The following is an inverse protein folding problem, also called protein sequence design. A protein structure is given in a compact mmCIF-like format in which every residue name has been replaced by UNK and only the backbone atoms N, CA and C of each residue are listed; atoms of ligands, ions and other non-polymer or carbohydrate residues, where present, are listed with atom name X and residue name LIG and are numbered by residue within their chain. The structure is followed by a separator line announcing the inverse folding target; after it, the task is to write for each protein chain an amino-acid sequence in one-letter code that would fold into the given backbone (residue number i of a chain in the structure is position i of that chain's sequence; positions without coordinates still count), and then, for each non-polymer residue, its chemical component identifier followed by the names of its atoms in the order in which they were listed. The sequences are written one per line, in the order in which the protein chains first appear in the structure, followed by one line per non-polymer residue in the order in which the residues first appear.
data_IF_550756217828
#
_entry.id   IF_550756217828
#
_cell.length_a   1.000
_cell.length_b   1.000
_cell.length_c   1.000
_cell.angle_alpha   90.00
_cell.angle_beta   90.00
_cell.angle_gamma   90.00
#
_symmetry.space_group_name_H-M   'P 1'
#
loop_
_entity.id
_entity.type
_entity.pdbx_description
1 polymer ?
#
# COMPACT_ATOMS: atom_id res chain seq x y z
N UNK A 1 12.97 78.63 23.30
CA UNK A 1 11.71 78.98 22.82
C UNK A 1 11.80 79.77 21.65
N UNK A 2 11.05 78.85 20.66
CA UNK A 2 10.06 77.67 20.31
C UNK A 2 10.75 76.98 19.83
N UNK A 3 10.17 75.85 19.29
CA UNK A 3 9.18 74.47 19.11
C UNK A 3 8.62 75.12 17.02
N UNK A 4 9.28 73.98 16.63
CA UNK A 4 7.99 73.67 15.66
C UNK A 4 8.19 72.21 15.51
N UNK A 5 7.36 71.77 15.24
CA UNK A 5 7.15 69.98 14.87
C UNK A 5 6.48 69.85 13.80
N UNK A 6 6.85 69.09 12.88
CA UNK A 6 5.99 68.14 11.75
C UNK A 6 6.44 67.05 11.81
N UNK A 7 5.71 65.96 11.97
CA UNK A 7 5.20 64.32 12.07
C UNK A 7 5.08 63.85 10.45
N UNK A 8 6.06 62.71 10.48
CA UNK A 8 6.05 61.48 9.91
C UNK A 8 5.82 61.25 8.31
N UNK A 9 6.97 60.26 7.85
CA UNK A 9 5.91 59.08 7.34
C UNK A 9 6.92 57.60 7.87
N UNK A 10 6.15 56.62 8.48
CA UNK A 10 5.66 55.36 7.94
C UNK A 10 6.61 54.52 6.81
N UNK A 11 6.43 53.12 7.51
CA UNK A 11 6.67 52.30 6.90
C UNK A 11 8.77 51.91 6.70
N UNK A 12 8.66 51.51 7.60
CA UNK A 12 10.30 50.70 7.12
C UNK A 12 10.31 49.32 7.30
N UNK A 13 10.44 49.17 5.88
CA UNK A 13 10.41 47.92 5.00
C UNK A 13 11.44 46.65 5.90
N UNK A 14 10.64 45.79 6.66
CA UNK A 14 11.44 44.61 6.95
C UNK A 14 12.57 44.02 5.74
N UNK A 15 13.31 44.17 5.35
CA UNK A 15 14.38 43.89 4.68
C UNK A 15 15.00 42.37 4.25
N UNK A 16 14.60 41.39 4.76
CA UNK A 16 15.25 39.68 4.29
C UNK A 16 15.87 39.95 3.69
N UNK A 17 17.35 40.11 4.31
CA UNK A 17 18.69 40.02 3.94
C UNK A 17 18.73 38.32 3.41
N UNK A 18 18.83 37.33 2.49
CA UNK A 18 18.78 36.19 2.10
C UNK A 18 20.28 36.29 1.82
N UNK A 19 21.44 35.53 2.63
CA UNK A 19 21.86 35.45 3.23
C UNK A 19 22.66 34.02 3.66
N UNK A 20 22.50 32.92 2.67
CA UNK A 20 22.85 31.39 3.16
C UNK A 20 22.23 31.48 3.83
N UNK A 21 21.17 30.43 4.28
CA UNK A 21 20.99 28.92 5.33
C UNK A 21 20.64 29.86 6.86
N UNK A 22 19.96 30.76 7.45
CA UNK A 22 19.86 31.07 8.63
C UNK A 22 18.84 32.31 8.80
N UNK A 23 18.14 31.79 9.19
CA UNK A 23 16.45 32.95 9.31
C UNK A 23 16.82 33.15 11.12
N UNK A 24 17.13 34.48 10.94
CA UNK A 24 17.02 35.21 12.61
C UNK A 24 15.79 36.15 12.34
N UNK A 25 15.25 35.65 13.45
CA UNK A 25 14.41 35.85 14.17
C UNK A 25 14.93 37.33 15.21
N UNK A 26 15.44 38.37 14.93
CA UNK A 26 15.75 39.49 15.69
C UNK A 26 14.74 40.13 16.65
N UNK A 27 14.80 39.49 18.25
CA UNK A 27 14.26 39.99 19.43
C UNK A 27 15.23 41.06 20.14
N UNK A 28 14.26 42.29 20.59
CA UNK A 28 15.41 43.49 20.48
C UNK A 28 15.64 43.47 22.48
N UNK A 29 15.64 42.31 22.52
CA UNK A 29 16.31 41.75 23.87
C UNK A 29 16.99 41.04 24.45
N UNK A 30 18.20 40.14 24.30
CA UNK A 30 18.51 38.99 24.78
C UNK A 30 18.79 37.97 24.24
N UNK A 31 19.80 37.33 24.00
CA UNK A 31 19.84 35.91 23.26
C UNK A 31 19.81 35.70 21.87
N UNK A 32 20.53 35.70 20.81
CA UNK A 32 20.06 35.22 20.19
C UNK A 32 20.14 33.91 19.78
N UNK A 33 18.44 33.50 19.90
CA UNK A 33 17.76 32.37 19.64
C UNK A 33 17.82 32.01 17.94
N UNK A 34 18.84 31.17 18.10
CA UNK A 34 19.28 30.20 16.08
C UNK A 34 18.03 29.42 16.34
N UNK A 35 17.03 29.55 15.52
CA UNK A 35 16.00 28.51 14.96
C UNK A 35 16.56 27.16 14.21
N UNK A 36 16.44 26.25 14.41
CA UNK A 36 16.90 24.65 13.69
C UNK A 36 16.65 25.13 12.17
N UNK A 37 17.30 24.26 11.57
CA UNK A 37 17.15 24.37 9.93
C UNK A 37 15.59 23.95 9.45
N UNK A 38 15.02 24.27 8.98
CA UNK A 38 13.42 24.46 8.18
C UNK A 38 12.25 24.77 9.37
N UNK A 39 13.10 25.35 10.20
CA UNK A 39 11.70 26.29 11.24
C UNK A 39 11.53 27.97 10.91
N UNK A 40 11.14 28.41 10.73
CA UNK A 40 10.53 29.42 10.10
C UNK A 40 10.16 30.47 11.66
N UNK A 41 9.59 29.99 12.72
CA UNK A 41 9.80 30.55 14.29
C UNK A 41 9.80 29.51 15.20
N UNK A 42 10.53 29.81 15.85
CA UNK A 42 10.94 28.79 17.58
C UNK A 42 10.88 29.57 18.81
N UNK A 43 10.70 28.84 19.62
CA UNK A 43 11.00 29.27 20.86
C UNK A 43 11.31 28.22 21.56
N UNK A 44 12.11 28.77 23.30
CA UNK A 44 13.03 27.77 23.67
C UNK A 44 12.05 26.16 24.42
N UNK A 45 10.71 26.31 25.30
CA UNK A 45 9.86 25.54 25.63
C UNK A 45 9.29 24.66 24.50
N UNK A 46 9.17 25.20 23.51
CA UNK A 46 7.83 24.56 22.16
C UNK A 46 8.63 24.15 21.53
N UNK A 47 9.91 24.63 21.25
CA UNK A 47 10.78 24.25 19.95
C UNK A 47 10.47 25.45 18.65
N UNK A 48 10.22 24.27 17.43
CA UNK A 48 9.47 24.79 16.55
C UNK A 48 8.24 24.86 16.26
N UNK A 49 7.61 26.11 15.91
CA UNK A 49 6.46 26.54 15.76
C UNK A 49 5.89 26.39 13.98
N UNK A 50 6.34 27.03 13.65
CA UNK A 50 6.00 27.41 12.25
C UNK A 50 7.23 26.66 10.90
N UNK A 51 6.98 25.39 10.10
CA UNK A 51 7.68 25.18 9.31
C UNK A 51 8.06 25.27 8.24
N UNK A 52 8.81 25.33 6.95
CA UNK A 52 8.85 25.57 5.67
C UNK A 52 8.19 25.15 5.06
N UNK A 53 7.11 25.39 3.86
CA UNK A 53 6.28 24.54 3.54
C UNK A 53 6.99 22.93 2.51
N UNK A 54 8.12 22.91 2.78
CA UNK A 54 8.75 21.10 2.23
C UNK A 54 8.84 20.65 3.66
N UNK A 55 8.61 20.80 4.85
CA UNK A 55 8.98 20.06 5.71
C UNK A 55 7.32 19.87 6.72
N UNK A 56 7.26 18.45 7.18
CA UNK A 56 6.21 18.77 8.28
C UNK A 56 7.19 18.63 9.54
N UNK A 57 5.77 19.06 9.99
CA UNK A 57 5.83 19.40 11.64
C UNK A 57 5.67 18.51 12.58
N UNK A 58 6.42 17.54 12.92
CA UNK A 58 6.68 16.85 14.42
C UNK A 58 6.31 17.15 15.50
N UNK A 59 4.99 16.65 16.37
CA UNK A 59 5.17 16.97 17.93
C UNK A 59 6.18 15.74 19.01
N UNK A 60 6.81 16.09 19.38
CA UNK A 60 7.56 15.30 20.17
C UNK A 60 7.04 15.09 21.41
N UNK A 61 6.54 14.10 22.42
CA UNK A 61 6.20 14.64 23.89
C UNK A 61 7.11 13.70 24.20
N UNK A 62 7.79 14.21 25.38
CA UNK A 62 8.55 14.02 26.61
C UNK A 62 8.50 14.36 27.68
N UNK A 63 7.36 13.08 28.49
CA UNK A 63 6.87 13.50 29.90
C UNK A 63 5.73 14.52 29.81
N UNK A 64 6.09 15.67 30.44
CA UNK A 64 4.92 16.94 30.24
C UNK A 64 5.83 17.57 29.08
N UNK A 65 6.84 17.71 28.46
CA UNK A 65 6.95 18.37 27.62
C UNK A 65 6.42 18.24 26.31
N UNK A 66 6.50 19.34 25.35
CA UNK A 66 5.76 19.23 24.20
C UNK A 66 6.83 19.96 23.11
N UNK A 67 7.45 19.21 22.74
CA UNK A 67 8.63 20.10 21.56
C UNK A 67 8.24 20.05 19.71
N UNK A 68 8.24 20.93 19.20
CA UNK A 68 8.00 20.72 17.59
C UNK A 68 9.23 20.73 17.28
N UNK A 69 9.44 19.88 16.19
CA UNK A 69 10.77 19.70 14.94
C UNK A 69 10.41 20.02 13.17
N UNK A 70 10.91 20.13 12.89
CA UNK A 70 10.71 20.23 11.57
C UNK A 70 11.40 19.07 10.63
N UNK A 71 10.82 18.11 10.27
CA UNK A 71 11.26 16.92 9.20
C UNK A 71 11.01 16.68 7.79
N UNK A 72 12.21 16.59 7.14
CA UNK A 72 11.71 15.98 5.75
C UNK A 72 10.92 15.11 5.37
N UNK A 73 11.07 14.32 6.39
CA UNK A 73 10.66 13.25 6.27
C UNK A 73 9.76 12.38 7.55
N UNK A 74 8.23 11.65 8.22
CA UNK A 74 7.91 11.35 9.59
C UNK A 74 8.63 10.20 10.00
N UNK A 75 9.16 9.98 11.35
CA UNK A 75 9.17 9.05 11.88
C UNK A 75 8.80 7.59 11.63
N UNK A 76 9.36 6.52 11.79
CA UNK A 76 8.46 5.09 11.93
C UNK A 76 7.47 5.56 13.22
N UNK A 77 6.27 4.57 12.54
CA UNK A 77 5.19 4.70 13.43
C UNK A 77 4.16 5.88 12.81
N UNK A 78 4.25 6.58 11.88
CA UNK A 78 4.12 8.60 11.83
C UNK A 78 4.41 8.38 10.52
N UNK A 79 3.13 8.98 9.45
CA UNK A 79 3.00 9.18 8.78
C UNK A 79 2.79 10.60 7.96
N UNK A 80 3.22 11.54 6.81
CA UNK A 80 2.92 12.36 6.75
C UNK A 80 1.84 13.08 6.23
N UNK A 81 1.08 14.23 6.48
CA UNK A 81 -0.33 14.44 5.89
C UNK A 81 0.19 15.96 5.68
N UNK A 82 -0.38 16.29 3.75
CA UNK A 82 0.22 17.36 3.38
C UNK A 82 -1.23 17.97 3.10
N UNK A 83 -0.88 19.26 3.75
CA UNK A 83 -2.06 20.32 3.89
C UNK A 83 -2.62 21.15 2.33
N UNK A 84 -3.21 20.81 1.73
CA UNK A 84 -2.91 22.08 0.05
C UNK A 84 -3.46 23.24 -0.05
N UNK A 85 -4.11 23.13 1.43
CA UNK A 85 -4.28 24.72 1.66
C UNK A 85 -3.95 25.63 2.13
N UNK A 86 -1.91 25.70 2.30
CA UNK A 86 -1.16 26.13 2.81
C UNK A 86 -1.20 26.27 4.14
N UNK A 87 -1.63 25.21 5.15
CA UNK A 87 -1.33 24.59 6.31
C UNK A 87 -0.45 24.08 6.39
N UNK A 88 0.57 24.13 7.65
CA UNK A 88 1.51 23.30 7.79
C UNK A 88 1.49 22.18 7.28
N UNK A 89 2.29 21.16 7.09
CA UNK A 89 2.13 19.77 6.56
C UNK A 89 2.66 19.53 7.69
N UNK A 90 1.86 18.24 8.55
CA UNK A 90 1.69 17.47 10.26
C UNK A 90 2.29 15.95 9.80
N UNK A 91 3.43 15.66 11.09
CA UNK A 91 3.18 14.10 10.82
C UNK A 91 2.78 13.96 11.89
N UNK A 92 1.39 12.51 10.94
CA UNK A 92 0.15 12.12 12.12
C UNK A 92 0.46 10.41 12.72
N UNK A 93 0.59 10.17 14.13
CA UNK A 93 0.98 9.23 14.68
C UNK A 93 0.15 7.74 13.25
N UNK A 94 0.36 6.78 12.95
CA UNK A 94 -0.46 5.46 12.98
C UNK A 94 -1.07 5.02 13.68
N UNK A 95 -2.61 4.59 13.63
CA UNK A 95 -3.33 4.39 14.55
C UNK A 95 -3.76 2.97 13.82
N UNK A 96 -3.36 2.18 12.89
CA UNK A 96 -3.92 1.13 12.64
C UNK A 96 -3.56 -0.02 13.42
N UNK A 97 -4.57 -1.22 13.80
CA UNK A 97 -4.03 -1.86 14.44
C UNK A 97 -3.05 -3.07 14.43
N UNK A 98 -1.95 -3.58 14.67
CA UNK A 98 -1.18 -4.84 14.13
C UNK A 98 -0.51 -3.99 13.09
N UNK A 99 -0.24 -2.79 12.83
CA UNK A 99 0.17 -1.52 11.60
C UNK A 99 2.00 -1.19 12.61
N UNK A 100 3.09 -1.87 11.52
CA UNK A 100 4.07 -1.18 11.68
C UNK A 100 4.54 -0.01 11.11
N UNK A 101 4.13 0.00 9.78
CA UNK A 101 4.31 1.15 8.83
C UNK A 101 2.90 1.78 8.12
N UNK A 102 2.76 2.94 8.34
CA UNK A 102 1.64 3.22 7.53
C UNK A 102 1.81 4.38 6.59
N UNK A 103 1.46 4.66 5.43
CA UNK A 103 1.05 5.44 4.02
C UNK A 103 -0.04 6.79 4.60
N UNK A 104 -1.02 6.40 5.05
CA UNK A 104 -1.80 6.78 5.43
C UNK A 104 -2.68 6.70 6.89
N UNK A 105 -4.45 7.40 7.47
CA UNK A 105 -4.99 7.19 8.13
C UNK A 105 -5.49 5.60 8.22
N UNK A 106 -5.85 5.08 7.28
CA UNK A 106 -6.50 3.76 6.99
C UNK A 106 -5.65 2.83 6.15
N UNK A 107 -4.45 3.04 5.26
CA UNK A 107 -3.59 2.07 5.01
C UNK A 107 -2.24 2.28 5.30
N UNK A 108 -2.00 0.97 5.80
CA UNK A 108 -0.86 0.47 6.55
C UNK A 108 0.18 -0.26 4.83
N UNK A 109 1.39 -0.05 4.60
CA UNK A 109 2.39 -0.69 4.43
C UNK A 109 2.99 -1.97 4.62
N UNK A 110 3.51 -1.63 5.65
CA UNK A 110 4.12 -3.24 6.65
C UNK A 110 3.29 -3.52 8.34
N UNK A 111 2.62 -4.39 7.69
CA UNK A 111 2.08 -5.04 9.45
C UNK A 111 3.17 -5.92 10.21
N UNK A 112 2.98 -5.67 11.58
CA UNK A 112 3.64 -6.49 12.50
C UNK A 112 3.70 -7.74 12.16
N UNK A 113 5.23 -8.34 12.53
CA UNK A 113 5.27 -10.11 12.60
C UNK A 113 4.14 -10.78 12.96
N UNK A 114 3.80 -11.68 12.23
CA UNK A 114 2.60 -13.03 12.46
C UNK A 114 1.37 -12.17 11.89
N UNK A 115 0.91 -10.72 11.24
CA UNK A 115 -0.03 -10.48 10.77
C UNK A 115 -0.16 -10.46 9.55
N UNK A 116 -1.07 -10.94 8.11
CA UNK A 116 -1.39 -10.44 6.97
C UNK A 116 -1.61 -9.23 6.43
N UNK A 117 -1.14 -8.33 5.38
CA UNK A 117 -1.70 -7.23 4.97
C UNK A 117 -2.37 -7.79 3.32
N UNK A 118 -3.53 -6.85 3.64
CA UNK A 118 -4.68 -6.85 2.83
C UNK A 118 -5.33 -5.80 2.58
N UNK A 119 -5.51 -5.32 1.14
CA UNK A 119 -5.69 -4.14 0.95
C UNK A 119 -5.38 -3.04 2.17
N UNK A 120 -4.37 -2.71 2.40
CA UNK A 120 -3.62 -1.92 3.47
C UNK A 120 -4.37 -2.16 4.73
N UNK A 121 -4.86 -3.08 5.39
CA UNK A 121 -5.11 -3.45 6.95
C UNK A 121 -4.47 -4.78 6.78
N UNK A 122 -4.38 -5.06 8.50
CA UNK A 122 -3.56 -6.29 9.28
C UNK A 122 -4.37 -6.63 9.47
N UNK A 123 -4.40 -8.61 9.26
CA UNK A 123 -5.35 -9.54 9.77
C UNK A 123 -4.36 -10.22 10.19
N UNK A 124 -4.53 -11.09 10.80
CA UNK A 124 -4.65 -12.32 11.33
C UNK A 124 -4.77 -13.37 10.82
N UNK A 125 -5.28 -13.49 9.76
CA UNK A 125 -5.14 -14.49 8.36
C UNK A 125 -5.93 -14.18 7.68
N UNK A 126 -5.29 -14.87 6.25
CA UNK A 126 -6.00 -14.15 4.90
C UNK A 126 -7.77 -14.04 5.11
N UNK A 127 -8.22 -13.17 4.00
CA UNK A 127 -9.77 -13.40 4.09
C UNK A 127 -9.64 -14.66 3.20
N UNK A 128 -12.00 -14.74 3.18
CA UNK A 128 -11.86 -15.94 1.91
C UNK A 128 -11.54 -15.39 0.92
N UNK A 129 -11.46 -16.19 -0.22
CA UNK A 129 -10.35 -16.60 -1.41
C UNK A 129 -8.99 -15.51 -1.73
N UNK A 130 -8.36 -15.33 -0.60
CA UNK A 130 -6.86 -15.07 -0.61
C UNK A 130 -6.15 -15.59 0.06
N UNK A 131 -4.56 -15.45 -0.61
CA UNK A 131 -3.64 -16.95 0.23
C UNK A 131 -2.73 -16.19 0.27
N UNK A 132 -2.00 -16.43 1.27
CA UNK A 132 -0.34 -15.69 1.29
C UNK A 132 0.60 -16.94 0.13
N UNK A 133 1.30 -15.97 -0.33
CA UNK A 133 1.65 -17.25 -1.29
C UNK A 133 3.82 -17.35 -0.68
N UNK A 134 3.94 -18.07 -0.81
CA UNK A 134 5.65 -18.43 0.05
C UNK A 134 5.95 -17.78 1.10
N UNK A 135 5.01 -17.80 1.98
CA UNK A 135 5.77 -16.98 3.20
C UNK A 135 5.44 -16.13 3.65
N UNK A 136 5.02 -14.72 2.64
CA UNK A 136 4.97 -13.75 2.58
C UNK A 136 3.76 -13.26 3.31
N UNK A 137 3.59 -11.76 3.81
CA UNK A 137 2.89 -11.39 4.91
C UNK A 137 1.88 -10.83 4.41
N UNK A 138 1.75 -10.96 2.68
CA UNK A 138 0.92 -10.31 2.18
C UNK A 138 -0.36 -11.47 1.36
N UNK A 139 -1.81 -10.53 1.79
CA UNK A 139 -2.57 -11.88 0.57
C UNK A 139 -2.96 -11.81 -0.50
N UNK A 140 -2.23 -12.24 -1.24
CA UNK A 140 -2.87 -12.18 -2.59
C UNK A 140 -3.63 -12.92 -3.21
N UNK A 141 -4.64 -12.62 -4.61
CA UNK A 141 -6.04 -13.60 -4.85
C UNK A 141 -5.62 -14.97 -4.72
N UNK A 142 -6.27 -15.55 -3.91
CA UNK A 142 -6.28 -17.34 -3.56
C UNK A 142 -6.37 -17.76 -5.10
N UNK A 143 -5.84 -17.62 -6.40
CA UNK A 143 -5.75 -18.35 -7.92
C UNK A 143 -6.97 -19.25 -7.55
N UNK A 144 -8.41 -19.24 -7.83
CA UNK A 144 -9.37 -19.50 -8.45
C UNK A 144 -8.50 -20.40 -9.56
N UNK A 145 -8.52 -22.02 -9.45
CA UNK A 145 -7.81 -22.93 -9.90
C UNK A 145 -7.93 -22.33 -11.37
N UNK A 146 -6.56 -22.07 -12.23
CA UNK A 146 -6.46 -22.09 -13.13
C UNK A 146 -6.40 -23.04 -14.14
N UNK A 147 -7.37 -23.22 -15.03
CA UNK A 147 -7.08 -24.65 -15.87
C UNK A 147 -6.58 -24.15 -17.24
N UNK A 148 -5.87 -24.90 -17.85
CA UNK A 148 -4.76 -24.32 -18.91
C UNK A 148 -5.29 -24.54 -20.02
N UNK A 149 -4.88 -24.08 -21.13
CA UNK A 149 -5.99 -24.33 -22.68
C UNK A 149 -6.24 -25.25 -22.61
N UNK A 150 -7.12 -25.67 -23.31
CA UNK A 150 -7.79 -27.01 -23.83
C UNK A 150 -6.33 -27.83 -24.83
N UNK A 151 -6.17 -28.96 -24.79
CA UNK A 151 -5.63 -29.79 -25.77
C UNK A 151 -6.65 -30.26 -26.72
N UNK A 152 -5.81 -30.22 -28.03
CA UNK A 152 -6.73 -30.75 -29.39
C UNK A 152 -7.25 -31.71 -28.51
N UNK A 153 -8.44 -31.76 -29.57
CA UNK A 153 -9.35 -33.02 -30.18
C UNK A 153 -8.75 -34.25 -30.46
N UNK A 154 -8.56 -35.01 -28.83
CA UNK A 154 -8.51 -36.65 -29.57
C UNK A 154 -9.08 -37.57 -30.92
N UNK A 155 -8.75 -38.74 -31.52
CA UNK A 155 -9.40 -39.26 -32.16
C UNK A 155 -10.81 -39.47 -31.92
N UNK A 156 -11.56 -39.11 -33.26
CA UNK A 156 -13.25 -39.86 -33.50
C UNK A 156 -13.48 -41.68 -33.00
N UNK A 157 -13.73 -42.08 -31.93
CA UNK A 157 -14.05 -43.54 -31.68
C UNK A 157 -15.42 -43.50 -31.35
N UNK A 158 -15.90 -44.89 -31.92
CA UNK A 158 -16.83 -45.98 -31.29
C UNK A 158 -16.47 -46.94 -30.12
N UNK A 159 -16.48 -47.10 -29.01
CA UNK A 159 -16.32 -47.70 -28.09
C UNK A 159 -14.79 -48.39 -28.45
N UNK A 160 -14.00 -47.31 -28.55
CA UNK A 160 -12.33 -47.53 -28.75
C UNK A 160 -12.24 -47.65 -30.30
N UNK A 161 -12.83 -48.02 -31.46
CA UNK A 161 -12.34 -48.23 -32.61
C UNK A 161 -12.77 -47.14 -33.51
N UNK A 162 -11.88 -47.09 -34.56
CA UNK A 162 -11.93 -45.88 -35.62
C UNK A 162 -13.51 -46.24 -36.54
N UNK A 163 -13.57 -47.04 -36.71
CA UNK A 163 -14.22 -47.71 -38.11
C UNK A 163 -15.68 -48.40 -37.34
N UNK A 164 -16.67 -49.19 -38.50
CA UNK A 164 -17.69 -49.44 -38.38
C UNK A 164 -18.42 -48.78 -37.87
N UNK A 165 -18.54 -47.84 -37.84
CA UNK A 165 -20.31 -46.71 -37.51
C UNK A 165 -19.99 -45.38 -38.03
N UNK A 166 -21.23 -44.43 -38.11
CA UNK A 166 -21.09 -43.83 -39.16
C UNK A 166 -20.73 -42.13 -37.85
N UNK A 167 -21.07 -42.63 -36.10
CA UNK A 167 -20.64 -41.69 -35.52
C UNK A 167 -19.61 -42.12 -34.15
N UNK A 168 -19.24 -41.34 -33.92
CA UNK A 168 -18.64 -42.28 -32.82
C UNK A 168 -18.84 -40.70 -31.89
N UNK A 169 -17.30 -40.46 -30.79
CA UNK A 169 -17.17 -39.27 -29.87
C UNK A 169 -15.73 -39.16 -29.50
N UNK A 170 -14.99 -38.07 -29.59
CA UNK A 170 -13.71 -37.68 -29.59
C UNK A 170 -13.35 -36.43 -28.22
N UNK A 171 -12.27 -36.91 -27.48
CA UNK A 171 -12.23 -36.23 -25.98
C UNK A 171 -11.57 -35.63 -26.29
N UNK A 172 -11.19 -34.14 -25.81
CA UNK A 172 -10.16 -33.60 -25.17
C UNK A 172 -9.83 -33.47 -23.59
N UNK A 173 -8.63 -32.88 -23.04
CA UNK A 173 -8.57 -32.65 -21.63
C UNK A 173 -7.73 -31.32 -21.71
N UNK A 174 -7.88 -31.18 -20.60
CA UNK A 174 -7.04 -29.93 -20.16
C UNK A 174 -6.82 -29.86 -18.55
N UNK A 175 -5.53 -30.08 -18.46
CA UNK A 175 -4.40 -29.92 -17.03
C UNK A 175 -4.83 -28.85 -16.64
N UNK A 176 -4.86 -28.57 -14.65
CA UNK A 176 -4.73 -27.46 -14.19
C UNK A 176 -3.47 -26.91 -14.53
N UNK A 177 -3.48 -25.54 -14.64
CA UNK A 177 -2.10 -24.87 -15.21
C UNK A 177 -1.60 -23.93 -13.68
N UNK A 178 -2.21 -23.45 -12.61
CA UNK A 178 -1.92 -23.22 -11.72
C UNK A 178 -3.07 -23.92 -10.68
N UNK A 179 -2.36 -24.76 -9.65
CA UNK A 179 -3.53 -25.54 -8.82
C UNK A 179 -3.43 -24.29 -7.67
N UNK A 180 -4.85 -24.78 -7.02
CA UNK A 180 -5.48 -24.18 -5.84
C UNK A 180 -4.33 -24.32 -4.73
N UNK A 181 -3.95 -23.34 -4.16
CA UNK A 181 -3.47 -22.57 -2.77
C UNK A 181 -4.25 -23.19 -2.51
N UNK A 182 -3.75 -24.74 -1.81
CA UNK A 182 -4.79 -25.15 -0.73
C UNK A 182 -4.82 -24.29 0.67
N UNK A 183 -6.13 -23.72 0.55
CA UNK A 183 -6.52 -22.81 2.06
C UNK A 183 -6.41 -24.23 3.24
N UNK A 184 -5.05 -24.42 3.51
CA UNK A 184 -5.59 -25.47 4.87
C UNK A 184 -6.01 -24.26 6.42
N UNK A 185 -6.60 -24.14 6.07
CA UNK A 185 -7.82 -24.37 7.45
C UNK A 185 -8.22 -25.65 7.71
N UNK A 186 -7.90 -25.96 8.90
CA UNK A 186 -8.56 -27.33 9.77
C UNK A 186 -9.76 -26.85 10.01
N UNK A 187 -10.48 -28.10 9.62
CA UNK A 187 -12.03 -28.14 10.00
C UNK A 187 -13.09 -28.06 9.11
N UNK A 188 -13.37 -27.64 7.82
CA UNK A 188 -14.34 -27.85 7.17
C UNK A 188 -14.19 -28.19 5.92
N UNK A 189 -15.04 -29.20 6.21
CA UNK A 189 -14.88 -30.53 4.63
C UNK A 189 -15.70 -29.48 3.10
N UNK A 190 -14.81 -30.49 2.24
CA UNK A 190 -15.06 -30.56 1.03
C UNK A 190 -15.01 -29.83 -0.14
N UNK A 191 -13.78 -28.72 -0.43
CA UNK A 191 -13.41 -27.83 -0.92
C UNK A 191 -12.80 -28.92 -2.13
N UNK A 192 -13.73 -29.10 -3.12
CA UNK A 192 -13.28 -30.03 -4.36
C UNK A 192 -11.92 -29.99 -4.91
N UNK A 193 -11.39 -30.86 -4.94
CA UNK A 193 -10.20 -30.41 -5.23
C UNK A 193 -10.10 -29.97 -6.74
N UNK A 194 -9.13 -29.23 -6.80
CA UNK A 194 -9.12 -28.75 -8.74
C UNK A 194 -8.71 -29.96 -9.09
N UNK A 195 -9.72 -30.27 -9.95
CA UNK A 195 -9.18 -31.80 -11.20
C UNK A 195 -8.91 -31.15 -12.70
N UNK A 196 -8.07 -32.02 -13.55
CA UNK A 196 -8.43 -32.05 -14.61
C UNK A 196 -9.46 -32.30 -15.24
N UNK A 197 -10.08 -31.46 -16.34
CA UNK A 197 -11.52 -31.18 -16.88
C UNK A 197 -11.32 -32.76 -18.01
N UNK A 198 -11.88 -32.89 -18.59
CA UNK A 198 -12.57 -34.04 -19.54
C UNK A 198 -13.76 -33.11 -20.25
N UNK A 199 -13.78 -33.24 -21.34
CA UNK A 199 -14.93 -33.03 -22.55
C UNK A 199 -14.59 -33.48 -23.39
N UNK A 200 -16.55 -34.13 -24.08
CA UNK A 200 -16.36 -35.25 -25.09
C UNK A 200 -17.14 -34.92 -26.04
N UNK A 201 -17.57 -34.73 -27.30
CA UNK A 201 -18.18 -34.24 -28.39
C UNK A 201 -18.46 -35.54 -29.26
N UNK A 202 -19.70 -35.49 -30.43
CA UNK A 202 -20.24 -36.08 -30.85
C UNK A 202 -19.26 -35.55 -32.06
N UNK A 203 -18.67 -37.28 -32.79
CA UNK A 203 -18.09 -36.80 -33.91
C UNK A 203 -18.56 -37.48 -35.07
N UNK A 204 -17.93 -37.35 -36.60
CA UNK A 204 -18.43 -38.04 -37.76
C UNK A 204 -17.32 -39.15 -38.01
N UNK A 205 -17.45 -40.57 -38.09
CA UNK A 205 -16.43 -41.67 -38.61
C UNK A 205 -16.69 -41.46 -39.48
N UNK A 206 -14.87 -41.77 -40.21
CA UNK A 206 -15.55 -41.90 -41.86
C UNK A 206 -15.29 -43.32 -42.13
N UNK A 207 -15.85 -43.29 -42.85
CA UNK A 207 -16.49 -45.21 -43.52
C UNK A 207 -15.26 -45.68 -43.55
N UNK A 208 -14.73 -46.62 -42.79
CA UNK A 208 -13.52 -48.20 -43.09
C UNK A 208 -14.15 -49.43 -42.58
N UNK A 209 -14.03 -49.87 -43.10
CA UNK A 209 -13.81 -51.49 -42.77
C UNK A 209 -13.57 -51.56 -41.38
N UNK A 210 -13.80 -52.22 -40.47
CA UNK A 210 -13.09 -52.76 -39.13
C UNK A 210 -12.44 -54.20 -39.05
N UNK A 211 -11.26 -53.88 -39.60
CA UNK A 211 -10.60 -55.39 -39.20
C UNK A 211 -11.09 -56.46 -38.06
N UNK A 212 -11.61 -57.62 -38.18
CA UNK A 212 -11.81 -58.87 -37.18
C UNK A 212 -10.57 -58.55 -35.95
#
# INVERSE_FOLDING_TARGET
VPLLNISTPSLSTVTCMVQSDIYLTHTPNSDTLVCPKGCLTCSEPNGCINCLPRYFFFLERQGMHEMGSCLPSCPAGYFGVRRPDGNVSVCQRCRLENCDTCFAKNFCTKCRAGFYLHKGKCHNACPHGFSAVNQSMECTSAAACELGPWGDWGPCLKNGRPCGAKWGQEARTRSVSIPAQRAAAPGTGGGDACQDSRETRRCRLRKRHCPD
#
